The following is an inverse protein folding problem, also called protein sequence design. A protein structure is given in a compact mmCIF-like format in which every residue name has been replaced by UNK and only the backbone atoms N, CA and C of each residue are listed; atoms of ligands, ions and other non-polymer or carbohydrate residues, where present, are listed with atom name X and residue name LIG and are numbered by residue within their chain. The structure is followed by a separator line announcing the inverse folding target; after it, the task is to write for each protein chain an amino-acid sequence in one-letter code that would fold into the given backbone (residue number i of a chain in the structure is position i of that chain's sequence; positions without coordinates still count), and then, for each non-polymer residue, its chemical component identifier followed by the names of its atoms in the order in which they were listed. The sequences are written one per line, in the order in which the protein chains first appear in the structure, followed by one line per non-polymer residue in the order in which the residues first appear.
data_IF_731659074674
#
_entry.id   IF_731659074674
#
_cell.length_a   1.000
_cell.length_b   1.000
_cell.length_c   1.000
_cell.angle_alpha   90.00
_cell.angle_beta   90.00
_cell.angle_gamma   90.00
#
_symmetry.space_group_name_H-M   'P 1'
#
loop_
_entity.id
_entity.type
_entity.pdbx_description
1 polymer ?
#
# COMPACT_ATOMS: atom_id res chain seq x y z
N UNK A 1 -16.80 7.55 -32.00
CA UNK A 1 -17.65 8.61 -31.04
C UNK A 1 -18.75 9.27 -31.21
N UNK A 2 -19.18 9.24 -32.85
CA UNK A 2 -20.26 10.32 -33.00
C UNK A 2 -21.20 10.08 -32.87
N UNK A 3 -21.79 9.22 -32.30
CA UNK A 3 -23.13 8.91 -31.77
C UNK A 3 -23.81 9.13 -30.55
N UNK A 4 -22.52 8.47 -29.70
CA UNK A 4 -22.81 8.93 -28.60
C UNK A 4 -23.32 10.67 -27.97
N UNK A 5 -22.74 11.65 -28.94
CA UNK A 5 -22.49 12.67 -29.45
C UNK A 5 -24.27 13.15 -28.75
N UNK A 6 -24.85 12.36 -29.71
CA UNK A 6 -26.28 12.32 -29.99
C UNK A 6 -27.06 12.33 -28.29
N UNK A 7 -26.67 10.60 -27.67
CA UNK A 7 -27.23 10.56 -26.09
C UNK A 7 -26.77 11.05 -24.67
N UNK A 8 -25.72 11.88 -25.54
CA UNK A 8 -24.41 13.02 -24.70
C UNK A 8 -25.63 14.32 -24.74
N UNK A 9 -26.61 14.44 -25.69
CA UNK A 9 -27.37 15.79 -25.53
C UNK A 9 -28.22 15.87 -24.31
N UNK A 10 -28.52 14.56 -24.00
CA UNK A 10 -29.98 14.74 -22.48
C UNK A 10 -28.61 14.82 -21.25
N UNK A 11 -27.56 14.33 -21.59
CA UNK A 11 -26.66 14.63 -19.88
C UNK A 11 -27.24 14.78 -19.04
N UNK A 12 -27.98 16.47 -18.72
CA UNK A 12 -28.89 16.63 -17.51
C UNK A 12 -29.91 15.83 -17.02
N UNK A 13 -30.58 15.38 -18.07
CA UNK A 13 -31.04 14.46 -17.26
C UNK A 13 -31.33 12.94 -17.31
N UNK A 14 -29.93 12.51 -17.83
CA UNK A 14 -29.12 11.36 -17.40
C UNK A 14 -29.14 11.44 -15.71
N UNK A 15 -28.25 12.66 -15.56
CA UNK A 15 -27.73 13.22 -14.00
C UNK A 15 -28.76 13.11 -13.05
N UNK A 16 -29.80 13.61 -13.61
CA UNK A 16 -31.15 14.05 -12.73
C UNK A 16 -31.39 12.68 -12.51
N UNK A 17 -31.60 12.00 -13.45
CA UNK A 17 -31.96 10.46 -12.94
C UNK A 17 -31.60 9.86 -12.30
N UNK A 18 -29.77 9.99 -12.26
CA UNK A 18 -28.78 9.38 -11.58
C UNK A 18 -29.17 9.91 -9.74
N UNK A 19 -29.30 11.05 -9.94
CA UNK A 19 -29.67 11.36 -8.29
C UNK A 19 -31.16 11.09 -8.12
N UNK A 20 -32.04 10.47 -8.73
CA UNK A 20 -33.27 10.19 -7.90
C UNK A 20 -33.18 8.79 -7.83
N UNK A 21 -32.12 8.09 -8.23
CA UNK A 21 -31.69 6.40 -7.69
C UNK A 21 -31.50 7.19 -6.05
N UNK A 22 -30.57 8.10 -5.76
CA UNK A 22 -30.13 8.27 -4.30
C UNK A 22 -28.66 8.78 -4.34
N UNK A 23 -27.57 8.88 -5.32
CA UNK A 23 -26.71 9.24 -5.31
C UNK A 23 -26.19 10.27 -5.96
N UNK A 24 -26.01 11.50 -5.56
CA UNK A 24 -25.84 12.69 -5.63
C UNK A 24 -24.02 13.21 -5.96
N UNK A 25 -23.74 12.82 -5.57
CA UNK A 25 -21.74 12.92 -5.26
C UNK A 25 -20.87 12.60 -6.63
N UNK A 26 -21.54 11.12 -7.10
CA UNK A 26 -20.86 10.49 -8.35
C UNK A 26 -22.20 10.20 -9.26
N UNK A 27 -23.02 11.29 -9.23
CA UNK A 27 -24.01 11.41 -10.42
C UNK A 27 -23.40 11.43 -11.83
N UNK A 28 -22.33 12.10 -11.42
CA UNK A 28 -22.05 12.36 -13.71
C UNK A 28 -21.04 11.22 -13.35
N UNK A 29 -20.29 10.93 -12.50
CA UNK A 29 -19.34 9.49 -12.95
C UNK A 29 -20.12 8.29 -13.24
N UNK A 30 -21.30 8.37 -12.84
CA UNK A 30 -21.86 6.93 -13.32
C UNK A 30 -22.78 7.48 -14.64
N UNK A 31 -22.98 8.42 -15.05
CA UNK A 31 -23.21 8.69 -16.34
C UNK A 31 -22.18 8.26 -17.61
N UNK A 32 -21.00 9.31 -16.82
CA UNK A 32 -20.36 8.99 -17.65
C UNK A 32 -19.46 7.10 -18.13
N UNK A 33 -19.76 6.66 -17.22
CA UNK A 33 -19.42 5.78 -17.16
C UNK A 33 -20.43 4.79 -17.88
N UNK A 34 -22.04 5.01 -17.89
CA UNK A 34 -22.84 4.46 -19.09
C UNK A 34 -22.32 4.66 -20.36
N UNK A 35 -21.73 5.91 -21.09
CA UNK A 35 -21.51 6.14 -22.08
C UNK A 35 -20.21 5.36 -22.25
N UNK A 36 -19.26 5.27 -21.38
CA UNK A 36 -18.12 4.06 -21.67
C UNK A 36 -18.64 2.77 -22.33
N UNK A 37 -19.42 2.41 -21.16
CA UNK A 37 -20.35 1.23 -21.71
C UNK A 37 -20.87 0.93 -22.94
N UNK A 38 -21.98 1.61 -22.76
CA UNK A 38 -22.57 2.09 -24.09
C UNK A 38 -21.33 2.00 -25.17
N UNK A 39 -20.52 2.61 -25.64
CA UNK A 39 -19.63 2.31 -26.40
C UNK A 39 -18.83 0.91 -26.87
N UNK A 40 -18.89 0.33 -25.74
CA UNK A 40 -17.56 -0.56 -25.37
C UNK A 40 -18.56 -1.53 -25.73
N UNK A 41 -19.91 -2.11 -25.15
CA UNK A 41 -20.93 -2.87 -25.20
C UNK A 41 -21.72 -2.81 -26.36
N UNK A 42 -22.69 -1.92 -26.57
CA UNK A 42 -23.84 -1.55 -26.74
C UNK A 42 -23.29 -0.78 -29.12
N UNK A 43 -23.99 -1.33 -29.93
CA UNK A 43 -24.49 -0.91 -31.19
C UNK A 43 -25.39 0.39 -31.04
N UNK A 44 -25.15 1.45 -31.92
CA UNK A 44 -26.13 2.36 -32.27
C UNK A 44 -27.48 2.39 -32.30
N UNK A 45 -27.67 1.34 -33.11
CA UNK A 45 -29.42 0.70 -33.20
C UNK A 45 -29.99 0.00 -32.22
N UNK A 46 -29.58 0.06 -31.03
CA UNK A 46 -30.34 -0.36 -30.01
C UNK A 46 -30.98 0.75 -28.80
N UNK A 47 -29.70 2.33 -28.61
CA UNK A 47 -29.71 3.12 -28.03
C UNK A 47 -30.44 4.13 -28.60
N UNK A 48 -30.35 4.18 -30.05
CA UNK A 48 -31.19 4.96 -30.87
C UNK A 48 -31.66 5.15 -31.80
N UNK A 49 -32.97 4.88 -32.04
CA UNK A 49 -34.26 4.21 -32.21
C UNK A 49 -35.33 5.61 -33.35
N UNK A 50 -35.51 6.31 -34.43
CA UNK A 50 -35.98 6.74 -34.90
C UNK A 50 -35.17 8.22 -34.53
N UNK A 51 -33.67 8.36 -34.72
CA UNK A 51 -32.96 9.27 -34.35
C UNK A 51 -33.56 9.92 -33.22
N UNK A 52 -34.34 9.15 -32.14
CA UNK A 52 -34.33 8.97 -30.59
C UNK A 52 -33.41 8.61 -29.58
N UNK A 53 -33.79 9.27 -28.59
CA UNK A 53 -32.58 8.60 -27.65
C UNK A 53 -33.43 7.59 -26.88
N UNK A 54 -33.29 6.04 -26.90
CA UNK A 54 -34.44 4.87 -26.01
C UNK A 54 -33.95 5.38 -24.89
N UNK A 55 -35.23 6.14 -23.80
CA UNK A 55 -34.98 6.39 -22.36
C UNK A 55 -34.96 5.46 -21.66
N UNK A 56 -36.49 4.20 -22.29
CA UNK A 56 -36.19 2.78 -21.29
C UNK A 56 -34.90 2.04 -21.43
N UNK A 57 -34.09 2.04 -22.74
CA UNK A 57 -32.81 1.56 -22.39
C UNK A 57 -32.05 2.42 -21.54
N UNK A 58 -31.74 3.25 -21.71
CA UNK A 58 -30.97 4.51 -20.69
C UNK A 58 -31.28 4.22 -19.51
N UNK A 59 -32.30 4.26 -18.83
CA UNK A 59 -32.89 3.64 -17.40
C UNK A 59 -32.30 2.43 -17.00
N UNK A 60 -32.23 1.26 -17.92
CA UNK A 60 -31.70 0.16 -17.47
C UNK A 60 -29.87 0.61 -17.67
N UNK A 61 -29.14 1.02 -18.41
CA UNK A 61 -28.08 0.69 -18.29
C UNK A 61 -27.29 1.65 -16.84
N UNK A 62 -28.62 3.04 -16.71
CA UNK A 62 -27.73 3.53 -15.84
C UNK A 62 -28.23 3.25 -14.53
N UNK A 63 -29.41 2.49 -14.25
CA UNK A 63 -29.52 1.59 -13.06
C UNK A 63 -29.00 0.88 -13.13
N UNK A 64 -27.95 -0.46 -13.86
CA UNK A 64 -27.91 -1.69 -13.88
C UNK A 64 -26.24 -0.70 -13.44
N UNK A 65 -25.39 0.49 -13.42
CA UNK A 65 -24.03 0.58 -13.47
C UNK A 65 -24.23 1.41 -12.19
N UNK A 66 -25.51 1.86 -11.03
CA UNK A 66 -25.89 2.65 -10.27
C UNK A 66 -25.97 1.44 -8.73
N UNK A 67 -26.25 0.12 -9.57
CA UNK A 67 -26.18 -0.74 -8.59
C UNK A 67 -25.07 -1.25 -8.12
N UNK A 68 -24.50 -1.48 -9.32
CA UNK A 68 -22.82 -1.81 -9.47
C UNK A 68 -21.65 -0.89 -8.56
N UNK A 69 -22.44 0.05 -8.60
CA UNK A 69 -21.64 1.56 -8.30
C UNK A 69 -21.66 1.19 -6.57
N UNK A 70 -23.18 0.99 -5.69
CA UNK A 70 -23.43 0.94 -4.66
C UNK A 70 -22.95 -0.56 -4.00
N UNK A 71 -22.75 -1.70 -4.78
CA UNK A 71 -22.14 -3.06 -3.96
C UNK A 71 -21.12 -2.70 -4.27
N UNK A 72 -20.28 -1.85 -5.08
CA UNK A 72 -18.85 -1.57 -4.83
C UNK A 72 -18.37 -0.64 -3.50
N UNK A 73 -18.82 0.32 -3.53
CA UNK A 73 -18.96 1.14 -2.26
C UNK A 73 -19.25 0.03 -0.99
N UNK A 74 -20.26 -0.85 -1.14
CA UNK A 74 -20.33 -1.82 0.39
C UNK A 74 -19.37 -1.99 0.53
N UNK A 75 -18.12 -2.67 -0.30
CA UNK A 75 -16.77 -3.09 -0.19
C UNK A 75 -15.71 -2.66 0.30
N UNK A 76 -15.85 -1.35 0.44
CA UNK A 76 -15.28 0.16 1.23
C UNK A 76 -15.70 0.91 2.12
N UNK A 77 -15.12 0.74 3.22
CA UNK A 77 -15.34 1.71 4.42
C UNK A 77 -15.06 3.16 3.98
N UNK A 78 -15.25 4.07 3.56
CA UNK A 78 -15.51 5.54 3.39
C UNK A 78 -15.07 6.12 4.70
N UNK A 79 -13.83 6.70 4.84
CA UNK A 79 -13.97 7.42 6.24
C UNK A 79 -13.65 8.58 6.00
N UNK A 80 -14.45 9.53 6.89
CA UNK A 80 -14.35 11.02 7.08
C UNK A 80 -12.86 11.37 7.26
N UNK A 81 -12.35 12.41 6.01
CA UNK A 81 -11.18 13.28 6.75
C UNK A 81 -11.05 13.57 8.06
N UNK A 82 -11.99 14.63 8.16
CA UNK A 82 -12.64 14.95 9.73
C UNK A 82 -12.02 13.82 10.71
N UNK A 83 -12.28 12.77 10.62
CA UNK A 83 -12.06 11.50 11.60
C UNK A 83 -10.49 10.92 11.07
N UNK A 84 -10.04 11.17 10.35
CA UNK A 84 -8.23 11.04 10.61
C UNK A 84 -7.68 11.46 11.44
N UNK A 85 -7.97 12.95 11.65
CA UNK A 85 -7.23 13.94 12.59
C UNK A 85 -7.60 13.25 14.16
N UNK A 86 -8.64 12.58 14.64
CA UNK A 86 -9.04 11.51 15.35
C UNK A 86 -8.03 10.37 15.39
N UNK A 87 -7.20 9.83 14.05
CA UNK A 87 -6.70 8.38 14.04
C UNK A 87 -5.47 9.41 14.71
N UNK A 88 -5.05 8.85 15.95
CA UNK A 88 -3.76 9.48 16.92
C UNK A 88 -2.74 8.62 16.69
N UNK A 89 -1.62 8.36 15.65
CA UNK A 89 -0.88 7.58 15.63
C UNK A 89 -0.79 6.72 17.21
N UNK A 90 -1.15 5.19 17.46
CA UNK A 90 -0.74 4.41 18.64
C UNK A 90 0.46 4.99 19.30
N UNK A 91 0.29 5.46 20.33
CA UNK A 91 1.80 6.36 21.17
C UNK A 91 1.83 4.94 21.88
N UNK A 92 1.72 3.82 21.76
CA UNK A 92 1.75 2.49 22.32
C UNK A 92 3.17 1.91 21.78
N UNK A 93 3.53 2.04 20.85
CA UNK A 93 4.84 1.90 20.76
C UNK A 93 5.88 2.76 20.91
N UNK A 94 5.83 3.81 21.33
CA UNK A 94 6.68 4.88 21.20
C UNK A 94 7.85 4.54 22.31
N UNK A 95 7.60 4.11 23.25
CA UNK A 95 8.69 3.37 24.75
C UNK A 95 9.01 2.38 24.19
N UNK A 96 8.99 1.58 22.99
CA UNK A 96 9.30 0.31 22.59
C UNK A 96 9.85 0.68 20.81
N UNK A 97 9.72 1.41 20.42
CA UNK A 97 10.66 2.24 19.43
C UNK A 97 11.79 2.82 20.13
N UNK A 98 11.69 3.49 21.07
CA UNK A 98 12.87 4.47 21.82
C UNK A 98 13.99 3.38 22.32
N UNK A 99 13.37 1.99 22.46
CA UNK A 99 14.22 1.18 23.18
C UNK A 99 14.84 0.17 22.09
N UNK A 100 14.05 0.10 21.26
CA UNK A 100 14.83 -0.68 19.78
C UNK A 100 15.90 0.14 19.41
N UNK A 101 15.68 1.67 19.08
CA UNK A 101 17.04 2.68 19.01
C UNK A 101 18.00 2.28 19.73
N UNK A 102 17.80 2.65 21.44
CA UNK A 102 18.83 2.03 22.02
C UNK A 102 19.80 0.98 21.40
N UNK A 103 18.91 -0.55 21.58
CA UNK A 103 19.39 -1.81 20.81
C UNK A 103 20.50 -1.38 19.81
N UNK A 104 19.89 -0.67 18.54
CA UNK A 104 20.82 -0.35 17.66
C UNK A 104 21.63 0.44 17.69
N UNK A 105 21.86 1.65 18.58
CA UNK A 105 22.94 1.91 19.10
C UNK A 105 23.77 1.24 20.10
N UNK A 106 23.43 0.33 20.82
CA UNK A 106 24.61 -0.38 21.26
C UNK A 106 25.29 -1.39 19.89
N UNK A 107 24.56 -2.15 19.41
CA UNK A 107 24.73 -2.97 18.16
C UNK A 107 25.52 -2.22 17.31
N UNK A 108 25.64 -0.79 17.16
CA UNK A 108 26.48 -0.27 16.10
C UNK A 108 27.83 -0.17 17.10
N UNK A 109 27.55 0.70 18.03
CA UNK A 109 29.23 0.90 19.46
C UNK A 109 29.77 -0.63 19.38
N UNK A 110 29.61 -2.09 19.45
CA UNK A 110 29.55 -3.11 19.39
C UNK A 110 30.63 -3.26 18.14
N UNK A 111 29.96 -3.21 16.66
CA UNK A 111 29.96 -3.13 15.37
C UNK A 111 31.37 -2.58 15.18
N UNK A 112 31.84 -0.80 16.07
CA UNK A 112 33.12 -0.08 15.57
C UNK A 112 34.19 -0.94 16.36
N UNK A 113 33.91 -1.26 17.36
CA UNK A 113 35.15 -1.75 17.82
C UNK A 113 35.40 -2.93 17.26
N UNK A 114 35.06 -4.01 16.51
CA UNK A 114 35.40 -5.01 15.60
C UNK A 114 37.02 -4.40 14.92
N UNK A 115 37.57 -5.66 14.53
CA UNK A 115 38.63 -5.78 13.40
C UNK A 115 37.64 -5.02 11.88
N UNK A 116 38.76 -4.24 11.11
CA UNK A 116 38.18 -3.13 10.05
C UNK A 116 37.23 -4.32 9.22
N UNK A 117 37.86 -5.40 8.79
CA UNK A 117 37.62 -6.34 7.87
C UNK A 117 36.09 -7.02 8.63
N UNK A 118 36.11 -7.75 9.90
CA UNK A 118 34.90 -7.86 10.27
C UNK A 118 33.87 -7.07 10.31
N UNK A 119 34.26 -5.81 10.48
CA UNK A 119 33.26 -4.62 10.25
C UNK A 119 32.68 -4.59 8.98
N UNK A 120 33.52 -4.19 8.16
CA UNK A 120 33.28 -4.14 6.67
C UNK A 120 32.03 -5.27 6.01
N UNK A 121 32.12 -6.59 6.43
CA UNK A 121 31.94 -7.68 5.82
C UNK A 121 30.31 -7.38 6.44
N UNK A 122 30.23 -7.07 7.75
CA UNK A 122 29.14 -7.37 8.29
C UNK A 122 27.97 -6.20 8.06
N UNK A 123 28.50 -5.24 7.85
CA UNK A 123 28.00 -4.15 7.21
C UNK A 123 27.53 -4.02 5.46
N UNK A 124 28.41 -4.68 4.87
CA UNK A 124 27.37 -5.04 3.50
C UNK A 124 26.73 -6.19 3.63
N UNK A 125 26.70 -7.54 4.37
CA UNK A 125 25.66 -7.96 4.72
C UNK A 125 24.51 -7.74 5.13
N UNK A 126 24.78 -6.52 6.21
CA UNK A 126 23.63 -6.19 6.57
C UNK A 126 22.67 -5.44 6.27
N UNK A 127 23.20 -4.24 5.37
CA UNK A 127 23.06 -3.34 4.54
C UNK A 127 22.93 -3.03 3.52
N UNK A 128 22.88 -4.52 2.53
CA UNK A 128 22.65 -4.24 1.14
C UNK A 128 22.05 -5.66 0.81
N UNK A 129 21.27 -5.92 -0.34
CA UNK A 129 20.52 -7.26 -0.61
C UNK A 129 21.13 -8.27 -1.12
N UNK A 130 22.72 -7.80 -1.10
CA UNK A 130 24.29 -9.23 -1.57
C UNK A 130 23.81 -10.47 -0.93
N UNK A 131 23.80 -11.57 -1.31
CA UNK A 131 24.19 -13.00 -0.97
C UNK A 131 25.39 -12.89 -0.35
N UNK A 132 25.89 -14.13 0.23
CA UNK A 132 27.31 -14.27 0.56
C UNK A 132 27.84 -14.84 -0.77
N UNK A 133 26.95 -15.35 -1.37
CA UNK A 133 27.54 -15.31 -2.94
C UNK A 133 28.42 -14.63 -4.01
N UNK A 134 27.26 -13.29 -3.88
CA UNK A 134 27.43 -12.37 -4.75
C UNK A 134 28.60 -11.67 -3.78
N UNK A 135 28.73 -11.65 -2.98
CA UNK A 135 30.14 -10.74 -1.70
C UNK A 135 31.48 -11.81 -2.23
N UNK A 136 31.22 -13.26 -1.91
CA UNK A 136 32.18 -14.29 -2.74
C UNK A 136 32.85 -13.46 -3.96
N UNK A 137 31.77 -13.00 -4.93
CA UNK A 137 32.37 -13.35 -6.38
C UNK A 137 32.47 -11.59 -6.53
N UNK A 138 32.36 -10.88 -5.88
CA UNK A 138 33.03 -9.31 -6.32
C UNK A 138 34.51 -9.25 -5.15
N UNK A 139 34.29 -10.06 -3.99
CA UNK A 139 35.67 -9.69 -3.06
C UNK A 139 36.86 -10.52 -3.51
N UNK A 140 36.27 -11.63 -4.53
CA UNK A 140 37.19 -12.81 -4.55
C UNK A 140 37.50 -13.65 -3.10
N UNK A 141 36.97 -13.36 -2.01
CA UNK A 141 36.90 -14.11 -0.58
C UNK A 141 36.04 -15.39 -0.54
N UNK A 142 36.62 -16.63 -0.31
CA UNK A 142 35.79 -17.58 -0.39
C UNK A 142 34.17 -17.50 0.49
N UNK A 143 33.13 -18.01 -0.15
CA UNK A 143 31.76 -17.98 0.37
C UNK A 143 31.89 -18.54 2.00
N UNK A 144 32.83 -19.53 2.22
CA UNK A 144 33.01 -20.44 3.68
C UNK A 144 33.64 -19.67 4.65
N UNK A 145 34.49 -18.55 4.13
CA UNK A 145 35.30 -17.49 4.62
C UNK A 145 34.07 -16.42 5.39
N UNK A 146 33.64 -15.86 4.24
CA UNK A 146 32.53 -14.68 4.74
C UNK A 146 31.24 -15.50 5.37
N UNK A 147 30.65 -16.70 4.98
CA UNK A 147 30.13 -17.13 6.27
C UNK A 147 30.52 -17.27 7.52
N UNK A 148 31.67 -18.02 7.72
CA UNK A 148 32.14 -17.99 8.81
C UNK A 148 32.47 -16.79 9.93
N UNK A 149 32.85 -15.43 9.11
CA UNK A 149 32.94 -14.57 9.70
C UNK A 149 31.63 -14.08 10.40
N UNK A 150 30.67 -13.50 9.61
CA UNK A 150 29.28 -13.05 9.31
C UNK A 150 29.05 -14.03 11.07
N UNK A 151 28.82 -15.28 10.82
CA UNK A 151 28.67 -16.27 12.03
C UNK A 151 29.26 -15.90 13.44
N UNK A 152 30.34 -15.63 12.87
CA UNK A 152 30.81 -14.57 14.53
C UNK A 152 31.20 -14.01 14.89
N UNK A 153 30.80 -12.29 13.56
CA UNK A 153 29.78 -11.29 14.17
C UNK A 153 28.62 -11.29 15.02
N UNK A 154 27.70 -12.19 14.38
CA UNK A 154 25.98 -12.51 14.98
C UNK A 154 26.34 -13.38 16.44
N UNK A 155 27.54 -13.84 16.71
CA UNK A 155 27.49 -14.39 17.59
C UNK A 155 28.06 -13.07 18.83
N UNK A 156 29.26 -12.38 18.22
CA UNK A 156 29.81 -11.49 18.95
C UNK A 156 28.33 -10.26 19.62
N UNK A 157 27.40 -9.73 18.81
CA UNK A 157 26.29 -9.29 19.04
C UNK A 157 25.61 -9.85 19.65
N UNK A 158 25.37 -11.57 19.89
CA UNK A 158 24.21 -11.61 20.53
C UNK A 158 24.93 -12.00 21.88
N UNK A 159 25.86 -12.14 22.17
CA UNK A 159 26.62 -12.56 23.32
C UNK A 159 26.56 -11.06 24.21
N UNK A 160 26.51 -10.02 23.53
CA UNK A 160 26.72 -8.15 24.09
C UNK A 160 25.36 -7.87 24.23
N UNK A 161 24.43 -8.24 24.07
CA UNK A 161 22.92 -7.94 23.57
C UNK A 161 22.07 -8.45 24.22
N UNK A 162 22.50 -9.94 24.70
CA UNK A 162 21.64 -11.16 25.47
C UNK A 162 20.83 -10.27 26.33
N UNK A 163 21.50 -9.53 27.22
CA UNK A 163 20.61 -9.18 28.41
C UNK A 163 19.54 -8.07 28.34
N UNK A 164 20.21 -6.99 27.29
CA UNK A 164 19.25 -5.82 26.98
C UNK A 164 18.28 -6.30 25.57
N UNK A 165 18.47 -7.56 25.04
CA UNK A 165 17.06 -7.57 24.06
C UNK A 165 16.34 -8.50 24.80
N UNK A 166 16.84 -9.14 25.91
CA UNK A 166 15.48 -10.19 27.14
C UNK A 166 14.58 -8.99 27.80
N UNK A 167 15.14 -7.88 28.18
CA UNK A 167 14.45 -6.95 28.76
C UNK A 167 13.87 -6.24 27.62
N UNK A 168 14.16 -5.98 26.32
CA UNK A 168 13.03 -5.54 25.14
C UNK A 168 11.87 -6.45 25.36
N UNK A 169 12.35 -7.94 25.06
CA UNK A 169 11.22 -8.63 24.95
C UNK A 169 10.36 -8.93 26.06
N UNK A 170 10.78 -8.27 27.43
CA UNK A 170 10.10 -8.44 28.60
C UNK A 170 9.41 -7.03 28.83
N UNK A 171 9.33 -5.76 27.84
CA UNK A 171 9.08 -4.79 28.08
C UNK A 171 9.54 -4.11 29.07
N UNK A 172 10.27 -4.35 30.42
CA UNK A 172 11.21 -3.46 30.41
C UNK A 172 12.31 -2.39 30.32
N UNK A 173 12.16 -1.89 29.34
CA UNK A 173 12.76 -0.63 28.74
C UNK A 173 13.54 0.22 29.34
N UNK A 174 13.26 0.36 31.10
CA UNK A 174 14.56 1.06 31.65
C UNK A 174 15.71 0.02 31.74
N UNK A 175 15.73 -1.26 31.78
CA UNK A 175 17.17 -1.87 31.93
C UNK A 175 17.79 -1.75 30.50
N UNK A 176 17.27 -1.84 29.30
CA UNK A 176 18.46 -1.29 28.44
C UNK A 176 19.34 -0.37 28.65
N UNK A 177 20.69 -0.67 28.66
CA UNK A 177 21.69 0.69 28.88
C UNK A 177 21.73 2.12 27.66
#
# INVERSE_FOLDING_TARGET
MEWLTSVAKEHKEWVKLVKSFGEDFFAEDIVQEAYLRLHKYCKPENVIQDGKVNKGFMYFVLRNIFLQFIKTEKKGEMVSLEKLALLKDETENLAREEAYGRLLVLMNHEVEKWHWYDRQLFNIYKDTELSIRDIAKETTISSSSIFNTIKNCKRKIKSVLEEDYADYKNTDYEFIK
#
